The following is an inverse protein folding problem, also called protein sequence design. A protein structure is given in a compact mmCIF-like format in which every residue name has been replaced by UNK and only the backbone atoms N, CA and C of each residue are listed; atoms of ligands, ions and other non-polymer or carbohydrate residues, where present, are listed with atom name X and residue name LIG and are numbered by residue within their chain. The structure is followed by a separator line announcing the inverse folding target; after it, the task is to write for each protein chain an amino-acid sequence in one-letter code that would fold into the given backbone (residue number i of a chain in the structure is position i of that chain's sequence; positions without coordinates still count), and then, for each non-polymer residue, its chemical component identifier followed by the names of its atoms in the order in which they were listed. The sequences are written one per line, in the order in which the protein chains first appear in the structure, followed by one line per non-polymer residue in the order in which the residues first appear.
data_IF_091783503420
#
_entry.id   IF_091783503420
#
_cell.length_a   1.000
_cell.length_b   1.000
_cell.length_c   1.000
_cell.angle_alpha   90.00
_cell.angle_beta   90.00
_cell.angle_gamma   90.00
#
_symmetry.space_group_name_H-M   'P 1'
#
loop_
_entity.id
_entity.type
_entity.pdbx_description
1 polymer ?
2 non-polymer ?
3 non-polymer ?
4 water ?
#
# COMPACT_ATOMS: atom_id res chain seq x y z
N UNK A 1 -19.56 3.70 18.95
CA UNK A 1 -19.56 5.17 19.23
C UNK A 1 -18.16 5.69 19.55
N UNK A 2 -17.36 4.87 20.24
CA UNK A 2 -15.99 5.26 20.59
C UNK A 2 -15.04 4.80 19.49
N UNK A 3 -14.29 5.74 18.93
CA UNK A 3 -13.36 5.44 17.84
C UNK A 3 -11.92 5.77 18.24
N UNK A 4 -11.52 5.30 19.41
CA UNK A 4 -10.18 5.53 19.92
C UNK A 4 -9.26 4.38 19.50
N UNK A 5 -8.15 4.69 18.84
CA UNK A 5 -7.26 3.61 18.43
C UNK A 5 -6.33 3.16 19.56
N UNK A 6 -5.96 1.88 19.50
CA UNK A 6 -5.04 1.30 20.47
C UNK A 6 -3.99 0.56 19.64
N UNK A 7 -2.78 0.36 20.20
CA UNK A 7 -1.75 -0.35 19.42
C UNK A 7 -2.22 -1.69 18.84
N UNK A 8 -3.28 -2.27 19.38
CA UNK A 8 -3.82 -3.53 18.88
C UNK A 8 -4.35 -3.38 17.45
N UNK A 9 -4.74 -2.15 17.08
CA UNK A 9 -5.28 -1.89 15.74
C UNK A 9 -4.22 -1.93 14.63
N UNK A 10 -2.95 -2.00 15.01
CA UNK A 10 -1.84 -2.08 14.05
C UNK A 10 -1.68 -0.88 13.11
N UNK A 11 -2.00 0.32 13.58
CA UNK A 11 -1.82 1.51 12.76
C UNK A 11 -0.36 1.96 12.80
N UNK A 12 0.22 2.19 11.62
CA UNK A 12 1.60 2.64 11.54
C UNK A 12 1.71 3.87 10.63
N UNK A 13 2.78 4.63 10.81
CA UNK A 13 3.02 5.83 10.02
C UNK A 13 4.49 5.91 9.64
N UNK A 14 4.76 6.41 8.44
CA UNK A 14 6.14 6.61 8.05
C UNK A 14 6.64 7.90 8.71
N UNK A 15 7.92 7.94 9.02
CA UNK A 15 8.50 9.15 9.62
C UNK A 15 8.32 10.35 8.67
N UNK A 16 8.36 10.07 7.37
CA UNK A 16 8.26 11.10 6.34
C UNK A 16 6.87 11.68 6.15
N UNK A 17 5.87 11.11 6.81
CA UNK A 17 4.48 11.56 6.68
C UNK A 17 4.24 12.78 7.57
N UNK A 18 4.13 12.56 8.87
CA UNK A 18 3.94 13.65 9.80
C UNK A 18 5.16 14.57 9.79
N UNK A 19 6.28 14.08 9.28
CA UNK A 19 7.50 14.87 9.20
C UNK A 19 7.66 15.67 7.92
N UNK A 20 6.71 15.57 7.00
CA UNK A 20 6.79 16.32 5.74
C UNK A 20 6.76 17.82 6.02
N UNK A 21 7.80 18.50 5.58
CA UNK A 21 7.94 19.94 5.80
C UNK A 21 7.06 20.87 4.97
N UNK A 22 6.37 20.34 3.96
CA UNK A 22 5.50 21.18 3.15
C UNK A 22 6.08 21.74 1.87
N UNK A 23 7.26 21.28 1.48
CA UNK A 23 7.90 21.74 0.27
C UNK A 23 7.28 21.03 -0.95
N UNK A 24 6.76 21.80 -1.90
CA UNK A 24 6.15 21.24 -3.11
C UNK A 24 6.83 21.83 -4.35
N UNK A 25 6.38 21.48 -5.57
CA UNK A 25 7.06 22.01 -6.77
C UNK A 25 7.06 23.52 -6.91
N UNK A 26 6.13 24.19 -6.25
CA UNK A 26 6.00 25.64 -6.36
C UNK A 26 6.17 26.41 -5.07
N UNK A 27 6.64 25.76 -4.02
CA UNK A 27 6.80 26.46 -2.76
C UNK A 27 7.79 25.89 -1.77
N UNK A 28 8.26 26.76 -0.89
CA UNK A 28 9.20 26.35 0.14
C UNK A 28 8.49 25.72 1.32
N UNK A 29 9.26 25.14 2.24
CA UNK A 29 8.69 24.49 3.40
C UNK A 29 7.93 25.46 4.29
N UNK A 30 6.82 24.99 4.86
CA UNK A 30 6.00 25.80 5.76
C UNK A 30 6.14 25.33 7.21
N UNK A 31 6.83 24.22 7.42
CA UNK A 31 7.03 23.68 8.77
C UNK A 31 8.50 23.31 9.01
N UNK A 32 8.94 23.42 10.25
CA UNK A 32 10.32 23.05 10.59
C UNK A 32 10.44 21.53 10.62
N UNK A 33 11.66 21.02 10.47
CA UNK A 33 11.89 19.58 10.49
C UNK A 33 11.58 18.99 11.86
N UNK A 34 11.04 17.77 11.88
CA UNK A 34 10.74 17.09 13.13
C UNK A 34 11.86 16.11 13.44
N UNK A 35 12.20 15.99 14.71
CA UNK A 35 13.20 15.03 15.12
C UNK A 35 12.46 13.68 15.18
N UNK A 36 13.01 12.63 14.54
CA UNK A 36 12.33 11.32 14.56
C UNK A 36 11.88 10.88 15.96
N UNK A 37 12.67 11.22 16.98
CA UNK A 37 12.34 10.86 18.35
C UNK A 37 11.04 11.52 18.81
N UNK A 38 10.83 12.78 18.44
CA UNK A 38 9.60 13.47 18.81
C UNK A 38 8.42 12.87 18.07
N UNK A 39 8.63 12.47 16.83
CA UNK A 39 7.56 11.85 16.05
C UNK A 39 7.12 10.54 16.69
N UNK A 40 8.09 9.72 17.10
CA UNK A 40 7.76 8.45 17.73
C UNK A 40 6.92 8.68 18.98
N UNK A 41 7.34 9.63 19.81
CA UNK A 41 6.60 9.95 21.03
C UNK A 41 5.19 10.44 20.73
N UNK A 42 5.07 11.42 19.84
CA UNK A 42 3.76 11.98 19.49
C UNK A 42 2.82 10.93 18.93
N UNK A 43 3.34 10.05 18.07
CA UNK A 43 2.51 9.01 17.48
C UNK A 43 2.06 8.00 18.52
N UNK A 44 2.95 7.66 19.45
CA UNK A 44 2.60 6.70 20.50
C UNK A 44 1.44 7.25 21.32
N UNK A 45 1.46 8.55 21.60
CA UNK A 45 0.39 9.17 22.37
C UNK A 45 -0.95 9.12 21.64
N UNK A 46 -0.91 9.17 20.31
CA UNK A 46 -2.13 9.14 19.51
C UNK A 46 -2.73 7.74 19.41
N UNK A 47 -1.95 6.73 19.77
CA UNK A 47 -2.45 5.37 19.72
C UNK A 47 -1.86 4.51 18.61
N UNK A 48 -0.85 5.02 17.92
CA UNK A 48 -0.21 4.26 16.85
C UNK A 48 0.55 3.05 17.41
N UNK A 49 0.70 2.04 16.56
CA UNK A 49 1.39 0.79 16.91
C UNK A 49 2.87 0.84 16.55
N UNK A 50 3.19 1.57 15.49
CA UNK A 50 4.59 1.64 15.07
C UNK A 50 4.88 2.67 14.00
N UNK A 51 6.15 2.71 13.57
CA UNK A 51 6.59 3.64 12.55
C UNK A 51 7.45 2.92 11.52
N UNK A 52 7.61 3.56 10.36
CA UNK A 52 8.43 3.02 9.29
C UNK A 52 9.38 4.12 8.83
N UNK A 53 10.41 3.75 8.08
CA UNK A 53 11.38 4.75 7.66
C UNK A 53 12.12 4.39 6.40
N UNK A 54 12.65 5.44 5.75
CA UNK A 54 13.55 5.27 4.63
C UNK A 54 14.89 5.45 5.35
N UNK A 55 15.94 4.83 4.85
CA UNK A 55 17.25 5.02 5.45
C UNK A 55 17.57 6.50 5.70
N UNK A 56 17.38 7.33 4.67
CA UNK A 56 17.68 8.76 4.78
C UNK A 56 16.78 9.59 5.71
N UNK A 57 15.66 9.04 6.16
CA UNK A 57 14.80 9.76 7.10
C UNK A 57 15.45 9.70 8.47
N UNK A 58 16.12 8.58 8.72
CA UNK A 58 16.72 8.30 10.02
C UNK A 58 18.17 8.73 10.15
N UNK A 59 18.95 8.51 9.09
CA UNK A 59 20.36 8.86 9.09
C UNK A 59 20.65 9.81 7.94
N UNK A 60 20.93 11.08 8.23
CA UNK A 60 21.18 12.02 7.14
C UNK A 60 22.18 11.49 6.11
N UNK A 61 21.86 11.66 4.84
CA UNK A 61 22.70 11.20 3.75
C UNK A 61 24.12 11.73 3.94
N UNK A 62 25.09 10.84 3.83
CA UNK A 62 26.49 11.22 3.97
C UNK A 62 27.04 11.09 5.38
N UNK A 63 26.21 10.61 6.31
CA UNK A 63 26.65 10.46 7.69
C UNK A 63 27.77 9.44 7.87
N UNK A 64 28.71 9.75 8.75
CA UNK A 64 29.82 8.86 9.05
C UNK A 64 29.27 7.69 9.87
N UNK A 65 30.05 6.63 9.99
CA UNK A 65 29.62 5.46 10.76
C UNK A 65 29.32 5.76 12.22
N UNK A 66 30.01 6.73 12.79
CA UNK A 66 29.79 7.10 14.18
C UNK A 66 28.47 7.84 14.34
N UNK A 67 28.23 8.82 13.47
CA UNK A 67 26.98 9.57 13.52
C UNK A 67 25.82 8.61 13.32
N UNK A 68 25.97 7.73 12.33
CA UNK A 68 24.97 6.72 12.02
C UNK A 68 24.62 5.94 13.28
N UNK A 69 25.65 5.49 13.98
CA UNK A 69 25.47 4.74 15.22
C UNK A 69 24.69 5.55 16.24
N UNK A 70 25.01 6.84 16.34
CA UNK A 70 24.35 7.74 17.28
C UNK A 70 22.87 7.92 16.97
N UNK A 71 22.57 8.16 15.69
CA UNK A 71 21.20 8.37 15.25
C UNK A 71 20.35 7.14 15.54
N UNK A 72 20.91 5.96 15.30
CA UNK A 72 20.21 4.71 15.55
C UNK A 72 19.96 4.49 17.04
N UNK A 73 20.95 4.74 17.89
CA UNK A 73 20.77 4.57 19.33
C UNK A 73 19.65 5.43 19.90
N UNK A 74 19.62 6.71 19.51
CA UNK A 74 18.58 7.63 19.97
C UNK A 74 17.20 7.09 19.59
N UNK A 75 17.09 6.65 18.35
CA UNK A 75 15.84 6.14 17.81
C UNK A 75 15.41 4.92 18.61
N UNK A 76 16.34 3.99 18.77
CA UNK A 76 16.12 2.76 19.51
C UNK A 76 15.61 3.03 20.92
N UNK A 77 16.16 4.06 21.57
CA UNK A 77 15.75 4.40 22.93
C UNK A 77 14.31 4.89 22.92
N UNK A 78 13.94 5.65 21.90
CA UNK A 78 12.58 6.17 21.79
C UNK A 78 11.60 5.01 21.61
N UNK A 79 11.99 4.00 20.86
CA UNK A 79 11.14 2.83 20.65
C UNK A 79 10.96 2.09 21.97
N UNK A 80 12.06 1.93 22.70
CA UNK A 80 12.04 1.25 23.99
C UNK A 80 11.17 2.00 25.00
N UNK A 81 11.24 3.33 24.98
CA UNK A 81 10.49 4.15 25.91
C UNK A 81 8.99 4.20 25.64
N UNK A 82 8.59 3.89 24.40
CA UNK A 82 7.18 3.98 24.03
C UNK A 82 6.48 2.66 23.72
N UNK A 83 7.26 1.63 23.41
CA UNK A 83 6.65 0.36 23.07
C UNK A 83 6.31 0.29 21.57
N UNK A 84 6.76 1.29 20.82
CA UNK A 84 6.51 1.34 19.38
C UNK A 84 7.38 0.33 18.63
N UNK A 85 6.81 -0.24 17.57
CA UNK A 85 7.50 -1.22 16.73
C UNK A 85 7.89 -0.59 15.38
N UNK A 86 8.72 -1.32 14.63
CA UNK A 86 9.15 -0.90 13.30
C UNK A 86 8.90 -2.10 12.38
N UNK A 87 7.68 -2.22 11.85
CA UNK A 87 7.33 -3.40 11.03
C UNK A 87 7.83 -3.38 9.61
N UNK A 88 8.18 -2.20 9.10
CA UNK A 88 8.63 -2.09 7.72
C UNK A 88 9.67 -0.99 7.56
N UNK A 89 10.56 -1.17 6.59
CA UNK A 89 11.59 -0.20 6.28
C UNK A 89 11.75 -0.16 4.78
N UNK A 90 12.36 0.90 4.27
CA UNK A 90 12.54 1.06 2.85
C UNK A 90 13.77 1.91 2.57
N UNK A 91 14.14 2.04 1.30
CA UNK A 91 15.32 2.79 0.91
C UNK A 91 14.93 4.03 0.14
N UNK A 92 15.65 5.13 0.36
CA UNK A 92 15.40 6.32 -0.42
C UNK A 92 16.33 6.23 -1.64
N UNK A 93 15.76 5.85 -2.79
CA UNK A 93 16.51 5.77 -4.03
C UNK A 93 15.93 6.79 -5.00
N UNK A 94 15.51 7.94 -4.47
CA UNK A 94 14.89 8.97 -5.31
C UNK A 94 15.26 10.43 -5.08
N UNK A 95 15.70 10.79 -3.87
CA UNK A 95 15.99 12.19 -3.57
C UNK A 95 17.30 12.73 -4.11
N UNK A 96 18.41 12.03 -3.86
CA UNK A 96 19.71 12.50 -4.30
C UNK A 96 19.82 12.59 -5.81
N UNK A 97 20.43 13.68 -6.31
CA UNK A 97 20.60 13.87 -7.75
C UNK A 97 21.18 12.67 -8.50
N UNK A 98 22.00 11.85 -7.82
CA UNK A 98 22.59 10.70 -8.48
C UNK A 98 21.54 9.71 -9.00
N UNK A 99 20.35 9.74 -8.41
CA UNK A 99 19.27 8.84 -8.83
C UNK A 99 18.29 9.49 -9.82
N UNK A 100 18.73 10.55 -10.48
CA UNK A 100 17.87 11.26 -11.43
C UNK A 100 17.32 10.42 -12.56
N UNK A 101 18.03 9.35 -12.94
CA UNK A 101 17.53 8.49 -14.00
C UNK A 101 17.18 7.13 -13.42
N UNK A 102 17.08 7.05 -12.10
CA UNK A 102 16.72 5.79 -11.48
C UNK A 102 17.78 5.24 -10.54
N UNK A 103 17.43 4.13 -9.91
CA UNK A 103 18.34 3.45 -9.02
C UNK A 103 18.69 2.10 -9.62
N UNK A 104 17.77 1.15 -9.52
CA UNK A 104 17.99 -0.19 -10.08
C UNK A 104 18.01 -0.22 -11.61
N UNK A 105 17.36 0.75 -12.25
CA UNK A 105 17.32 0.78 -13.72
C UNK A 105 17.95 2.02 -14.34
N UNK A 106 18.83 2.67 -13.60
CA UNK A 106 19.55 3.82 -14.14
C UNK A 106 20.36 3.33 -15.34
N UNK A 107 20.49 4.15 -16.39
CA UNK A 107 21.29 3.75 -17.54
C UNK A 107 22.76 3.53 -17.17
N UNK A 108 23.26 4.32 -16.23
CA UNK A 108 24.65 4.19 -15.78
C UNK A 108 24.80 2.98 -14.87
N UNK A 109 25.67 2.06 -15.26
CA UNK A 109 25.91 0.84 -14.49
C UNK A 109 26.45 1.10 -13.08
N UNK A 110 27.35 2.08 -12.95
CA UNK A 110 27.91 2.37 -11.64
C UNK A 110 26.85 2.84 -10.65
N UNK A 111 25.83 3.53 -11.15
CA UNK A 111 24.75 4.00 -10.28
C UNK A 111 23.89 2.82 -9.82
N UNK A 112 23.66 1.87 -10.71
CA UNK A 112 22.86 0.69 -10.36
C UNK A 112 23.56 -0.12 -9.26
N UNK A 113 24.88 -0.25 -9.34
CA UNK A 113 25.63 -0.97 -8.32
C UNK A 113 25.56 -0.24 -6.98
N UNK A 114 25.69 1.08 -7.03
CA UNK A 114 25.60 1.92 -5.84
C UNK A 114 24.22 1.76 -5.19
N UNK A 115 23.18 1.76 -6.02
CA UNK A 115 21.81 1.62 -5.54
C UNK A 115 21.65 0.33 -4.74
N UNK A 116 22.21 -0.77 -5.26
CA UNK A 116 22.11 -2.05 -4.58
C UNK A 116 22.84 -2.05 -3.24
N UNK A 117 24.04 -1.49 -3.20
CA UNK A 117 24.79 -1.44 -1.95
C UNK A 117 24.10 -0.59 -0.88
N UNK A 118 23.44 0.48 -1.31
CA UNK A 118 22.73 1.38 -0.39
C UNK A 118 21.54 0.64 0.19
N UNK A 119 20.88 -0.15 -0.66
CA UNK A 119 19.73 -0.92 -0.24
C UNK A 119 20.12 -2.02 0.75
N UNK A 120 21.15 -2.78 0.40
CA UNK A 120 21.61 -3.89 1.25
C UNK A 120 21.99 -3.42 2.64
N UNK A 121 22.67 -2.27 2.69
CA UNK A 121 23.09 -1.67 3.94
C UNK A 121 21.88 -1.39 4.85
N UNK A 122 20.78 -0.93 4.26
CA UNK A 122 19.58 -0.64 5.04
C UNK A 122 18.77 -1.89 5.38
N UNK A 123 18.94 -2.96 4.60
CA UNK A 123 18.26 -4.22 4.88
C UNK A 123 18.81 -4.73 6.21
N UNK A 124 20.13 -4.65 6.39
CA UNK A 124 20.75 -5.10 7.64
C UNK A 124 20.16 -4.32 8.82
N UNK A 125 20.05 -3.01 8.67
CA UNK A 125 19.50 -2.17 9.73
C UNK A 125 18.04 -2.52 10.00
N UNK A 126 17.28 -2.74 8.94
CA UNK A 126 15.87 -3.09 9.08
C UNK A 126 15.70 -4.35 9.94
N UNK A 127 16.49 -5.38 9.64
CA UNK A 127 16.42 -6.63 10.39
C UNK A 127 16.77 -6.39 11.86
N UNK A 128 17.82 -5.62 12.11
CA UNK A 128 18.25 -5.29 13.46
C UNK A 128 17.09 -4.67 14.26
N UNK A 129 16.30 -3.81 13.62
CA UNK A 129 15.18 -3.14 14.26
C UNK A 129 13.89 -3.97 14.34
N UNK A 130 13.92 -5.16 13.74
CA UNK A 130 12.77 -6.04 13.79
C UNK A 130 11.76 -5.97 12.66
N UNK A 131 12.10 -5.27 11.57
CA UNK A 131 11.19 -5.15 10.44
C UNK A 131 10.95 -6.50 9.76
N UNK A 132 9.70 -6.77 9.42
CA UNK A 132 9.35 -8.02 8.75
C UNK A 132 9.15 -7.85 7.24
N UNK A 133 8.95 -6.60 6.81
CA UNK A 133 8.75 -6.31 5.40
C UNK A 133 9.67 -5.18 4.94
N UNK A 134 10.22 -5.33 3.74
CA UNK A 134 11.10 -4.32 3.18
C UNK A 134 10.47 -3.84 1.88
N UNK A 135 10.07 -2.58 1.86
CA UNK A 135 9.38 -2.01 0.70
C UNK A 135 10.34 -1.38 -0.29
N UNK A 136 9.98 -1.49 -1.57
CA UNK A 136 10.75 -0.89 -2.63
C UNK A 136 9.81 -0.09 -3.53
N UNK A 137 10.03 1.22 -3.59
CA UNK A 137 9.24 2.09 -4.45
C UNK A 137 10.22 2.66 -5.47
N UNK A 138 10.10 2.21 -6.72
CA UNK A 138 11.00 2.66 -7.76
C UNK A 138 10.52 3.96 -8.38
N UNK A 139 10.47 5.01 -7.56
CA UNK A 139 9.99 6.30 -8.01
C UNK A 139 10.72 6.92 -9.19
N UNK A 140 12.01 6.64 -9.32
CA UNK A 140 12.80 7.21 -10.42
C UNK A 140 13.01 6.24 -11.58
N UNK A 141 12.46 5.03 -11.50
CA UNK A 141 12.61 4.04 -12.56
C UNK A 141 11.58 4.33 -13.63
N UNK A 142 12.03 4.88 -14.75
CA UNK A 142 11.10 5.23 -15.80
C UNK A 142 11.66 6.23 -16.79
N UNK A 143 10.79 7.07 -17.35
CA UNK A 143 11.24 8.01 -18.37
C UNK A 143 10.24 9.11 -18.71
N UNK A 144 10.75 10.17 -19.33
CA UNK A 144 9.91 11.26 -19.83
C UNK A 144 9.80 11.15 -21.36
N UNK A 145 10.70 10.40 -21.98
CA UNK A 145 10.71 10.26 -23.44
C UNK A 145 10.96 8.82 -23.87
N UNK A 146 10.47 8.46 -25.05
CA UNK A 146 10.56 7.09 -25.53
C UNK A 146 11.90 6.42 -25.77
N UNK A 147 12.88 7.15 -26.26
CA UNK A 147 14.16 6.52 -26.55
C UNK A 147 15.14 6.46 -25.40
N UNK A 148 14.79 7.12 -24.30
CA UNK A 148 15.67 7.19 -23.15
C UNK A 148 15.83 5.88 -22.40
N UNK A 149 14.86 5.00 -22.56
CA UNK A 149 14.86 3.76 -21.82
C UNK A 149 14.29 2.62 -22.66
N UNK A 150 15.07 1.55 -22.80
CA UNK A 150 14.59 0.38 -23.51
C UNK A 150 13.97 -0.42 -22.36
N UNK A 151 12.66 -0.56 -22.38
CA UNK A 151 11.95 -1.20 -21.28
C UNK A 151 12.28 -2.67 -21.03
N UNK A 152 12.58 -3.41 -22.08
CA UNK A 152 12.94 -4.81 -21.94
C UNK A 152 14.26 -4.91 -21.18
N UNK A 153 15.24 -4.09 -21.55
CA UNK A 153 16.52 -4.10 -20.84
C UNK A 153 16.32 -3.62 -19.41
N UNK A 154 15.49 -2.60 -19.22
CA UNK A 154 15.25 -2.08 -17.88
C UNK A 154 14.62 -3.14 -16.98
N UNK A 155 13.72 -3.96 -17.54
CA UNK A 155 13.11 -4.99 -16.74
C UNK A 155 14.14 -6.09 -16.42
N UNK A 156 15.09 -6.33 -17.31
CA UNK A 156 16.14 -7.31 -17.03
C UNK A 156 16.96 -6.79 -15.84
N UNK A 157 17.27 -5.50 -15.85
CA UNK A 157 18.04 -4.90 -14.76
C UNK A 157 17.24 -4.90 -13.45
N UNK A 158 15.93 -4.69 -13.53
CA UNK A 158 15.08 -4.67 -12.35
C UNK A 158 15.03 -6.09 -11.73
N UNK A 159 14.91 -7.10 -12.57
CA UNK A 159 14.87 -8.49 -12.13
C UNK A 159 16.21 -8.86 -11.53
N UNK A 160 17.29 -8.42 -12.18
CA UNK A 160 18.63 -8.71 -11.70
C UNK A 160 18.80 -8.14 -10.29
N UNK A 161 18.33 -6.91 -10.09
CA UNK A 161 18.42 -6.26 -8.79
C UNK A 161 17.66 -7.00 -7.70
N UNK A 162 16.39 -7.32 -7.96
CA UNK A 162 15.60 -8.02 -6.97
C UNK A 162 16.10 -9.44 -6.72
N UNK A 163 16.62 -10.10 -7.76
CA UNK A 163 17.16 -11.46 -7.58
C UNK A 163 18.38 -11.42 -6.65
N UNK A 164 19.23 -10.41 -6.82
CA UNK A 164 20.41 -10.26 -5.96
C UNK A 164 20.01 -9.98 -4.52
N UNK A 165 18.97 -9.18 -4.32
CA UNK A 165 18.50 -8.89 -2.97
C UNK A 165 17.94 -10.15 -2.31
N UNK A 166 17.31 -11.00 -3.12
CA UNK A 166 16.75 -12.24 -2.61
C UNK A 166 17.88 -13.17 -2.21
N UNK A 167 18.93 -13.21 -3.04
CA UNK A 167 20.09 -14.06 -2.74
C UNK A 167 20.75 -13.60 -1.45
N UNK A 168 20.84 -12.28 -1.26
CA UNK A 168 21.45 -11.72 -0.06
C UNK A 168 20.68 -12.14 1.18
N UNK A 169 19.38 -11.90 1.17
CA UNK A 169 18.52 -12.24 2.29
C UNK A 169 18.61 -13.73 2.65
N UNK A 170 18.55 -14.58 1.63
CA UNK A 170 18.63 -16.02 1.81
C UNK A 170 19.97 -16.45 2.40
N UNK A 171 21.06 -15.88 1.89
CA UNK A 171 22.40 -16.22 2.36
C UNK A 171 22.65 -15.80 3.81
N UNK A 172 22.04 -14.70 4.23
CA UNK A 172 22.20 -14.20 5.60
C UNK A 172 21.21 -14.85 6.56
N UNK A 173 20.27 -15.61 6.02
CA UNK A 173 19.26 -16.26 6.85
C UNK A 173 18.28 -15.30 7.48
N UNK A 174 18.00 -14.18 6.81
CA UNK A 174 17.05 -13.22 7.36
C UNK A 174 15.60 -13.66 7.15
N UNK A 175 14.75 -13.26 8.08
CA UNK A 175 13.32 -13.54 7.99
C UNK A 175 12.66 -12.21 7.64
N UNK A 176 12.76 -11.86 6.36
CA UNK A 176 12.20 -10.62 5.88
C UNK A 176 11.75 -10.83 4.44
N UNK A 177 10.64 -10.21 4.06
CA UNK A 177 10.11 -10.35 2.71
C UNK A 177 10.07 -8.97 2.05
N UNK A 178 10.03 -8.96 0.73
CA UNK A 178 10.01 -7.71 -0.03
C UNK A 178 8.60 -7.41 -0.55
N UNK A 179 8.28 -6.13 -0.66
CA UNK A 179 7.00 -5.70 -1.20
C UNK A 179 7.25 -4.55 -2.16
N UNK A 180 6.86 -4.75 -3.41
CA UNK A 180 7.04 -3.73 -4.43
C UNK A 180 5.83 -2.79 -4.41
N UNK A 181 6.12 -1.50 -4.38
CA UNK A 181 5.07 -0.48 -4.35
C UNK A 181 4.93 0.19 -5.72
N UNK A 182 3.84 -0.10 -6.44
CA UNK A 182 3.65 0.51 -7.77
C UNK A 182 3.14 1.95 -7.73
N UNK A 183 3.38 2.66 -8.82
CA UNK A 183 2.90 4.05 -8.98
C UNK A 183 2.99 4.30 -10.48
N UNK A 184 1.94 4.88 -11.08
CA UNK A 184 1.98 5.01 -12.54
C UNK A 184 2.85 6.14 -13.09
N UNK A 185 2.97 7.23 -12.35
CA UNK A 185 3.77 8.36 -12.81
C UNK A 185 4.05 9.26 -11.60
N UNK A 186 4.93 10.24 -11.81
CA UNK A 186 5.31 11.23 -10.81
C UNK A 186 6.23 10.65 -9.72
N UNK A 187 7.55 10.91 -9.83
CA UNK A 187 8.14 12.08 -10.48
C UNK A 187 8.55 11.87 -11.94
N UNK A 188 8.59 10.62 -12.41
CA UNK A 188 8.93 10.37 -13.82
C UNK A 188 7.65 10.45 -14.67
N UNK A 189 7.81 10.76 -15.96
CA UNK A 189 6.67 10.86 -16.88
C UNK A 189 5.83 9.60 -16.86
N UNK A 190 6.50 8.46 -16.83
CA UNK A 190 5.87 7.15 -16.73
C UNK A 190 6.83 6.33 -15.88
N UNK A 191 6.30 5.63 -14.89
CA UNK A 191 7.11 4.81 -13.99
C UNK A 191 6.96 3.33 -14.36
N UNK A 192 8.04 2.56 -14.26
CA UNK A 192 7.99 1.13 -14.57
C UNK A 192 7.18 0.38 -13.50
N UNK A 193 6.44 -0.66 -13.89
CA UNK A 193 5.57 -1.43 -12.98
C UNK A 193 4.57 -0.42 -12.43
N UNK A 194 3.77 0.18 -13.33
CA UNK A 194 2.84 1.25 -12.96
C UNK A 194 1.65 0.95 -12.08
N UNK A 195 1.22 -0.30 -12.03
CA UNK A 195 0.07 -0.68 -11.22
C UNK A 195 0.33 -1.98 -10.49
N UNK A 196 -0.59 -2.32 -9.58
CA UNK A 196 -0.49 -3.57 -8.84
C UNK A 196 -0.40 -4.76 -9.81
N UNK A 197 -1.14 -4.71 -10.91
CA UNK A 197 -1.11 -5.81 -11.86
C UNK A 197 0.28 -6.02 -12.46
N UNK A 198 0.90 -4.93 -12.92
CA UNK A 198 2.23 -5.03 -13.52
C UNK A 198 3.24 -5.58 -12.52
N UNK A 199 3.13 -5.13 -11.27
CA UNK A 199 4.03 -5.60 -10.22
C UNK A 199 3.85 -7.10 -9.96
N UNK A 200 2.61 -7.56 -9.86
CA UNK A 200 2.33 -8.98 -9.63
C UNK A 200 2.89 -9.85 -10.76
N UNK A 201 2.74 -9.38 -12.01
CA UNK A 201 3.22 -10.13 -13.17
C UNK A 201 4.74 -10.26 -13.15
N UNK A 202 5.40 -9.17 -12.78
CA UNK A 202 6.86 -9.12 -12.70
C UNK A 202 7.39 -10.09 -11.66
N UNK A 203 6.73 -10.14 -10.51
CA UNK A 203 7.15 -11.02 -9.42
C UNK A 203 7.24 -12.49 -9.82
N UNK A 204 6.36 -12.93 -10.71
CA UNK A 204 6.34 -14.32 -11.17
C UNK A 204 7.56 -14.68 -12.04
N UNK A 205 8.33 -13.69 -12.46
CA UNK A 205 9.53 -13.94 -13.27
C UNK A 205 10.81 -13.86 -12.45
N UNK A 206 10.69 -13.66 -11.14
CA UNK A 206 11.87 -13.61 -10.28
C UNK A 206 12.30 -15.04 -9.93
N UNK A 207 13.56 -15.23 -9.56
CA UNK A 207 14.05 -16.57 -9.22
C UNK A 207 13.35 -17.20 -8.01
N UNK A 208 13.09 -16.39 -6.99
CA UNK A 208 12.42 -16.86 -5.77
C UNK A 208 11.15 -16.03 -5.54
N UNK A 209 10.11 -16.26 -6.35
CA UNK A 209 8.88 -15.47 -6.21
C UNK A 209 8.25 -15.42 -4.82
N UNK A 210 8.41 -16.48 -4.04
CA UNK A 210 7.79 -16.52 -2.72
C UNK A 210 8.26 -15.42 -1.76
N UNK A 211 9.40 -14.80 -2.05
CA UNK A 211 9.92 -13.75 -1.19
C UNK A 211 9.36 -12.37 -1.52
N UNK A 212 8.60 -12.26 -2.60
CA UNK A 212 8.11 -10.94 -3.01
C UNK A 212 6.60 -10.81 -3.10
N UNK A 213 6.12 -9.64 -2.66
CA UNK A 213 4.70 -9.33 -2.73
C UNK A 213 4.55 -7.86 -3.13
N UNK A 214 3.36 -7.30 -2.91
CA UNK A 214 3.13 -5.92 -3.26
C UNK A 214 2.72 -5.07 -2.07
N UNK A 215 2.97 -3.77 -2.20
CA UNK A 215 2.59 -2.79 -1.19
C UNK A 215 1.83 -1.72 -1.96
N UNK A 216 0.54 -1.96 -2.24
CA UNK A 216 -0.26 -0.99 -3.00
C UNK A 216 -0.62 0.22 -2.16
N UNK A 217 -0.82 1.36 -2.82
CA UNK A 217 -1.21 2.61 -2.17
C UNK A 217 -2.49 3.09 -2.81
N UNK A 218 -3.52 3.39 -2.01
CA UNK A 218 -4.79 3.80 -2.59
C UNK A 218 -4.69 4.90 -3.64
N UNK A 219 -3.97 5.97 -3.33
CA UNK A 219 -3.86 7.06 -4.30
C UNK A 219 -3.16 6.73 -5.60
N UNK A 220 -2.18 5.85 -5.53
CA UNK A 220 -1.44 5.46 -6.74
C UNK A 220 -2.31 4.77 -7.77
N UNK A 221 -3.13 3.81 -7.34
CA UNK A 221 -3.98 3.14 -8.32
C UNK A 221 -5.04 4.11 -8.82
N UNK A 222 -5.50 5.00 -7.95
CA UNK A 222 -6.51 5.98 -8.33
C UNK A 222 -5.97 7.02 -9.31
N UNK A 223 -4.64 7.14 -9.39
CA UNK A 223 -3.98 8.05 -10.34
C UNK A 223 -4.10 7.52 -11.76
N UNK A 224 -4.46 6.25 -11.87
CA UNK A 224 -4.65 5.61 -13.17
C UNK A 224 -6.14 5.35 -13.36
N UNK A 225 -6.95 5.93 -12.47
CA UNK A 225 -8.39 5.76 -12.54
C UNK A 225 -8.90 4.36 -12.26
N UNK A 226 -8.07 3.53 -11.63
CA UNK A 226 -8.46 2.15 -11.32
C UNK A 226 -9.21 2.02 -9.99
N UNK A 227 -9.92 0.91 -9.84
CA UNK A 227 -10.69 0.59 -8.64
C UNK A 227 -9.72 -0.04 -7.65
N UNK A 228 -9.41 0.66 -6.57
CA UNK A 228 -8.44 0.16 -5.58
C UNK A 228 -8.89 -1.15 -4.92
N UNK A 229 -10.12 -1.20 -4.36
CA UNK A 229 -10.57 -2.47 -3.77
C UNK A 229 -10.43 -3.67 -4.74
N UNK A 230 -10.68 -3.47 -6.03
CA UNK A 230 -10.54 -4.56 -6.99
C UNK A 230 -9.09 -5.00 -7.11
N UNK A 231 -8.18 -4.04 -7.11
CA UNK A 231 -6.77 -4.34 -7.21
C UNK A 231 -6.27 -5.11 -5.99
N UNK A 232 -6.75 -4.71 -4.82
CA UNK A 232 -6.39 -5.37 -3.58
C UNK A 232 -6.95 -6.79 -3.57
N UNK A 233 -8.15 -6.97 -4.08
CA UNK A 233 -8.73 -8.30 -4.16
C UNK A 233 -7.86 -9.22 -5.02
N UNK A 234 -7.33 -8.71 -6.13
CA UNK A 234 -6.48 -9.54 -6.99
C UNK A 234 -5.20 -9.90 -6.26
N UNK A 235 -4.65 -8.96 -5.52
CA UNK A 235 -3.44 -9.20 -4.75
C UNK A 235 -3.68 -10.27 -3.70
N UNK A 236 -4.82 -10.19 -3.00
CA UNK A 236 -5.15 -11.17 -1.98
C UNK A 236 -5.36 -12.55 -2.61
N UNK A 237 -6.04 -12.58 -3.75
CA UNK A 237 -6.31 -13.80 -4.49
C UNK A 237 -5.01 -14.52 -4.82
N UNK A 238 -3.97 -13.75 -5.15
CA UNK A 238 -2.67 -14.32 -5.47
C UNK A 238 -1.81 -14.59 -4.23
N UNK A 239 -2.29 -14.17 -3.07
CA UNK A 239 -1.55 -14.37 -1.83
C UNK A 239 -0.35 -13.46 -1.73
N UNK A 240 -0.45 -12.27 -2.32
CA UNK A 240 0.66 -11.33 -2.35
C UNK A 240 0.49 -9.99 -1.62
N UNK A 241 -0.55 -9.83 -0.82
CA UNK A 241 -0.71 -8.56 -0.10
C UNK A 241 0.11 -8.60 1.19
N UNK A 242 1.35 -8.17 1.09
CA UNK A 242 2.29 -8.19 2.21
C UNK A 242 2.20 -6.96 3.11
N UNK A 243 1.74 -5.85 2.55
CA UNK A 243 1.67 -4.59 3.26
C UNK A 243 0.72 -3.69 2.46
N UNK A 244 0.30 -2.57 3.03
CA UNK A 244 -0.58 -1.66 2.32
C UNK A 244 -0.38 -0.21 2.78
N UNK A 245 -0.48 0.73 1.85
CA UNK A 245 -0.33 2.16 2.13
C UNK A 245 -1.69 2.83 1.99
N UNK A 246 -2.19 3.37 3.09
CA UNK A 246 -3.50 4.00 3.14
C UNK A 246 -3.41 5.52 3.09
N UNK A 247 -4.23 6.12 2.24
CA UNK A 247 -4.32 7.57 2.10
C UNK A 247 -5.53 7.93 1.25
N UNK A 248 -5.60 9.19 0.81
CA UNK A 248 -6.72 9.66 0.02
C UNK A 248 -6.26 10.41 -1.21
N UNK A 249 -7.08 10.35 -2.25
CA UNK A 249 -6.75 10.97 -3.53
C UNK A 249 -8.03 11.36 -4.24
N UNK A 250 -8.06 12.56 -4.79
CA UNK A 250 -9.24 13.03 -5.52
C UNK A 250 -9.04 12.89 -7.02
N UNK A 251 -9.21 11.67 -7.51
CA UNK A 251 -9.13 11.45 -8.95
C UNK A 251 -7.77 11.39 -9.60
N UNK A 252 -7.79 11.63 -10.91
CA UNK A 252 -6.59 11.58 -11.73
C UNK A 252 -5.90 12.95 -11.84
N UNK A 253 -4.81 13.08 -11.11
CA UNK A 253 -3.99 14.28 -11.04
C UNK A 253 -2.75 13.92 -10.25
N UNK A 254 -1.99 14.94 -9.84
CA UNK A 254 -0.81 14.71 -9.03
C UNK A 254 -1.19 13.91 -7.77
N UNK A 255 -0.18 13.24 -7.19
CA UNK A 255 -0.32 12.41 -5.98
C UNK A 255 -0.53 13.33 -4.77
N UNK A 256 -1.75 13.36 -4.24
CA UNK A 256 -2.08 14.26 -3.13
C UNK A 256 -1.70 13.75 -1.74
N UNK A 257 -1.78 12.44 -1.56
CA UNK A 257 -1.48 11.84 -0.26
C UNK A 257 -2.29 12.50 0.85
N UNK A 258 -3.60 12.62 0.64
CA UNK A 258 -4.49 13.17 1.66
C UNK A 258 -4.65 12.14 2.78
N UNK A 259 -5.14 12.57 3.93
CA UNK A 259 -5.33 11.63 5.03
C UNK A 259 -6.35 10.57 4.62
N UNK A 260 -6.23 9.37 5.18
CA UNK A 260 -7.15 8.29 4.84
C UNK A 260 -8.57 8.66 5.20
N UNK A 261 -9.48 8.41 4.26
CA UNK A 261 -10.88 8.76 4.46
C UNK A 261 -11.24 9.89 3.51
N UNK A 262 -10.29 10.78 3.29
CA UNK A 262 -10.50 11.89 2.37
C UNK A 262 -10.39 11.30 0.96
N UNK A 263 -10.76 12.08 -0.05
CA UNK A 263 -10.72 11.57 -1.40
C UNK A 263 -11.99 10.79 -1.69
N UNK A 264 -11.83 9.57 -2.22
CA UNK A 264 -12.96 8.72 -2.56
C UNK A 264 -13.42 7.95 -1.33
N UNK A 265 -14.43 8.50 -0.66
CA UNK A 265 -14.94 7.91 0.58
C UNK A 265 -15.56 6.54 0.42
N UNK A 266 -16.34 6.33 -0.64
CA UNK A 266 -16.95 5.02 -0.82
C UNK A 266 -15.93 3.94 -1.13
N UNK A 267 -14.90 4.30 -1.88
CA UNK A 267 -13.83 3.34 -2.16
C UNK A 267 -13.16 2.96 -0.84
N UNK A 268 -13.04 3.92 0.07
CA UNK A 268 -12.45 3.65 1.38
C UNK A 268 -13.29 2.64 2.17
N UNK A 269 -14.60 2.77 2.08
CA UNK A 269 -15.53 1.87 2.74
C UNK A 269 -15.35 0.45 2.20
N UNK A 270 -15.38 0.31 0.87
CA UNK A 270 -15.23 -1.01 0.26
C UNK A 270 -13.85 -1.62 0.52
N UNK A 271 -12.84 -0.77 0.68
CA UNK A 271 -11.49 -1.26 0.97
C UNK A 271 -11.46 -1.89 2.37
N UNK A 272 -12.00 -1.15 3.34
CA UNK A 272 -12.02 -1.62 4.72
C UNK A 272 -12.84 -2.90 4.85
N UNK A 273 -13.98 -2.94 4.18
CA UNK A 273 -14.84 -4.12 4.16
C UNK A 273 -14.05 -5.34 3.70
N UNK A 274 -13.32 -5.17 2.59
CA UNK A 274 -12.50 -6.25 2.04
C UNK A 274 -11.36 -6.68 2.97
N UNK A 275 -10.59 -5.72 3.49
CA UNK A 275 -9.47 -6.06 4.37
C UNK A 275 -9.93 -6.81 5.60
N UNK A 276 -11.00 -6.33 6.22
CA UNK A 276 -11.52 -6.95 7.43
C UNK A 276 -12.13 -8.31 7.17
N UNK A 277 -12.88 -8.46 6.09
CA UNK A 277 -13.48 -9.75 5.78
C UNK A 277 -12.45 -10.79 5.31
N UNK A 278 -11.41 -10.35 4.63
CA UNK A 278 -10.38 -11.27 4.16
C UNK A 278 -9.37 -11.64 5.25
N UNK A 279 -9.47 -10.98 6.40
CA UNK A 279 -8.57 -11.27 7.50
C UNK A 279 -7.14 -10.79 7.31
N UNK A 280 -6.96 -9.68 6.62
CA UNK A 280 -5.62 -9.12 6.43
C UNK A 280 -5.09 -8.81 7.83
N UNK A 281 -3.93 -9.37 8.18
CA UNK A 281 -3.37 -9.18 9.52
C UNK A 281 -2.12 -8.31 9.54
N UNK A 282 -1.77 -7.76 8.39
CA UNK A 282 -0.59 -6.91 8.32
C UNK A 282 -0.87 -5.53 8.87
N UNK A 283 0.14 -4.65 8.89
CA UNK A 283 -0.08 -3.30 9.41
C UNK A 283 -1.02 -2.45 8.55
N UNK A 284 -1.70 -1.51 9.20
CA UNK A 284 -2.56 -0.55 8.52
C UNK A 284 -1.68 0.72 8.49
N UNK A 285 -0.88 0.82 7.45
CA UNK A 285 0.11 1.89 7.29
C UNK A 285 -0.42 3.09 6.51
N UNK A 286 -0.17 4.27 7.05
CA UNK A 286 -0.62 5.50 6.42
C UNK A 286 0.57 6.21 5.79
N UNK A 287 0.47 6.42 4.49
CA UNK A 287 1.50 7.13 3.76
C UNK A 287 0.76 8.35 3.25
N UNK A 288 0.76 9.39 4.07
CA UNK A 288 0.03 10.60 3.73
C UNK A 288 0.86 11.82 4.07
N UNK A 289 0.41 12.98 3.62
CA UNK A 289 1.10 14.23 3.86
C UNK A 289 0.12 15.26 4.42
N UNK A 290 0.32 15.70 5.66
CA UNK A 290 -0.60 16.74 6.16
C UNK A 290 -0.40 18.00 5.31
N UNK A 291 -1.49 18.56 4.74
CA UNK A 291 -1.34 19.69 3.81
C UNK A 291 -0.45 20.80 4.36
N UNK A 292 0.27 21.48 3.47
CA UNK A 292 1.20 22.54 3.89
C UNK A 292 0.55 23.77 4.51
N UNK A 293 -0.78 23.82 4.46
CA UNK A 293 -1.53 24.92 5.07
C UNK A 293 -1.52 24.80 6.59
N UNK A 294 -1.20 23.60 7.07
CA UNK A 294 -1.25 23.30 8.50
C UNK A 294 0.01 23.58 9.32
N UNK A 295 -0.21 23.90 10.58
CA UNK A 295 0.91 24.04 11.52
C UNK A 295 1.01 22.68 12.24
N UNK A 296 1.83 22.57 13.26
CA UNK A 296 1.98 21.28 13.94
C UNK A 296 0.72 20.68 14.57
N UNK A 297 -0.16 21.52 15.11
CA UNK A 297 -1.39 20.99 15.68
C UNK A 297 -2.19 20.34 14.56
N UNK A 298 -2.14 20.94 13.38
CA UNK A 298 -2.83 20.39 12.23
C UNK A 298 -2.27 19.07 11.76
N UNK A 299 -0.95 18.86 11.84
CA UNK A 299 -0.42 17.57 11.42
C UNK A 299 -0.90 16.47 12.35
N UNK A 300 -0.92 16.71 13.66
CA UNK A 300 -1.40 15.68 14.58
C UNK A 300 -2.90 15.44 14.44
N UNK A 301 -3.66 16.47 14.10
CA UNK A 301 -5.09 16.32 13.89
C UNK A 301 -5.34 15.46 12.65
N UNK A 302 -4.52 15.69 11.62
CA UNK A 302 -4.63 14.95 10.37
C UNK A 302 -4.25 13.48 10.58
N UNK A 303 -3.20 13.24 11.37
CA UNK A 303 -2.75 11.89 11.67
C UNK A 303 -3.81 11.13 12.46
N UNK A 304 -4.39 11.79 13.46
CA UNK A 304 -5.45 11.17 14.26
C UNK A 304 -6.65 10.86 13.37
N UNK A 305 -6.91 11.74 12.41
CA UNK A 305 -8.01 11.56 11.48
C UNK A 305 -7.89 10.31 10.64
N UNK A 306 -6.67 9.93 10.28
CA UNK A 306 -6.45 8.71 9.49
C UNK A 306 -6.99 7.52 10.24
N UNK A 307 -6.64 7.42 11.51
CA UNK A 307 -7.04 6.29 12.33
C UNK A 307 -8.52 6.30 12.65
N UNK A 308 -9.06 7.48 12.95
CA UNK A 308 -10.47 7.63 13.25
C UNK A 308 -11.32 7.17 12.08
N UNK A 309 -10.98 7.61 10.87
CA UNK A 309 -11.74 7.22 9.69
C UNK A 309 -11.72 5.73 9.43
N UNK A 310 -10.57 5.10 9.65
CA UNK A 310 -10.49 3.66 9.46
C UNK A 310 -11.43 2.96 10.44
N UNK A 311 -11.41 3.40 11.70
CA UNK A 311 -12.27 2.78 12.72
C UNK A 311 -13.76 2.98 12.48
N UNK A 312 -14.15 4.17 11.99
CA UNK A 312 -15.56 4.41 11.70
C UNK A 312 -15.99 3.49 10.54
N UNK A 313 -15.19 3.45 9.48
CA UNK A 313 -15.52 2.63 8.33
C UNK A 313 -15.61 1.13 8.68
N UNK A 314 -14.75 0.69 9.60
CA UNK A 314 -14.73 -0.69 10.04
C UNK A 314 -16.04 -1.03 10.72
N UNK A 315 -16.51 -0.12 11.57
CA UNK A 315 -17.77 -0.30 12.27
C UNK A 315 -18.92 -0.39 11.26
N UNK A 316 -18.96 0.53 10.30
CA UNK A 316 -20.04 0.54 9.31
C UNK A 316 -20.00 -0.67 8.38
N UNK A 317 -18.81 -1.12 8.00
CA UNK A 317 -18.69 -2.30 7.11
C UNK A 317 -19.17 -3.56 7.83
N UNK A 318 -18.84 -3.65 9.12
CA UNK A 318 -19.23 -4.78 9.94
C UNK A 318 -20.75 -4.80 10.12
N UNK A 319 -21.35 -3.63 10.37
CA UNK A 319 -22.79 -3.54 10.53
C UNK A 319 -23.49 -3.93 9.23
N UNK A 320 -22.89 -3.53 8.11
CA UNK A 320 -23.43 -3.85 6.78
C UNK A 320 -23.48 -5.38 6.60
N UNK A 321 -22.35 -6.04 6.81
CA UNK A 321 -22.26 -7.50 6.64
C UNK A 321 -23.10 -8.30 7.65
N UNK A 322 -23.33 -7.73 8.84
CA UNK A 322 -24.09 -8.43 9.87
C UNK A 322 -25.60 -8.22 9.76
N UNK A 323 -26.01 -7.23 8.97
CA UNK A 323 -27.42 -6.90 8.81
C UNK A 323 -28.19 -8.02 8.08
N UNK A 324 -29.20 -8.62 8.74
CA UNK A 324 -29.94 -9.70 8.07
C UNK A 324 -30.57 -9.28 6.75
N UNK A 325 -30.96 -8.01 6.65
CA UNK A 325 -31.58 -7.52 5.44
C UNK A 325 -30.57 -7.45 4.31
N UNK A 326 -29.30 -7.22 4.67
CA UNK A 326 -28.25 -7.19 3.65
C UNK A 326 -27.93 -8.61 3.21
N UNK A 327 -27.88 -9.55 4.16
CA UNK A 327 -27.61 -10.94 3.84
C UNK A 327 -28.68 -11.46 2.87
N UNK A 328 -29.91 -11.04 3.09
CA UNK A 328 -31.01 -11.43 2.21
C UNK A 328 -30.81 -10.81 0.81
N UNK A 329 -30.41 -9.55 0.78
CA UNK A 329 -30.16 -8.84 -0.47
C UNK A 329 -29.01 -9.47 -1.26
N UNK A 330 -27.98 -9.94 -0.56
CA UNK A 330 -26.84 -10.59 -1.20
C UNK A 330 -27.31 -11.87 -1.89
N UNK A 331 -28.24 -12.58 -1.28
CA UNK A 331 -28.78 -13.78 -1.90
C UNK A 331 -29.65 -13.40 -3.09
N UNK A 332 -30.40 -12.31 -2.96
CA UNK A 332 -31.27 -11.85 -4.03
C UNK A 332 -30.43 -11.50 -5.27
N UNK A 333 -29.21 -11.04 -5.04
CA UNK A 333 -28.31 -10.66 -6.12
C UNK A 333 -27.39 -11.81 -6.55
N UNK A 334 -27.63 -12.98 -5.97
CA UNK A 334 -26.87 -14.19 -6.28
C UNK A 334 -25.37 -14.17 -6.01
N UNK A 335 -24.96 -13.47 -4.95
CA UNK A 335 -23.55 -13.48 -4.57
C UNK A 335 -23.18 -14.90 -4.09
N UNK A 336 -24.16 -15.63 -3.58
CA UNK A 336 -23.94 -16.99 -3.12
C UNK A 336 -23.61 -17.88 -4.32
N UNK A 337 -24.27 -17.63 -5.45
CA UNK A 337 -24.03 -18.42 -6.67
C UNK A 337 -22.68 -18.12 -7.28
N UNK A 338 -22.22 -16.88 -7.12
CA UNK A 338 -20.92 -16.49 -7.66
C UNK A 338 -19.83 -17.34 -7.01
N UNK A 339 -20.04 -17.69 -5.75
CA UNK A 339 -19.07 -18.47 -4.97
C UNK A 339 -19.12 -19.98 -5.24
N UNK A 340 -20.09 -20.44 -6.01
CA UNK A 340 -20.18 -21.85 -6.32
C UNK A 340 -19.51 -22.17 -7.65
N UNK A 341 -18.77 -23.29 -7.74
CA UNK A 341 -18.11 -23.61 -9.01
C UNK A 341 -19.06 -23.66 -10.19
N UNK A 342 -18.58 -23.18 -11.34
CA UNK A 342 -19.36 -23.18 -12.56
C UNK A 342 -19.59 -24.60 -13.07
N UNK A 343 -18.55 -25.42 -12.98
CA UNK A 343 -18.64 -26.78 -13.48
C UNK A 343 -17.76 -27.78 -12.72
N UNK A 344 -18.12 -28.04 -11.46
CA UNK A 344 -17.41 -29.00 -10.64
C UNK A 344 -17.66 -30.41 -11.22
N UNK A 345 -18.72 -30.52 -12.02
CA UNK A 345 -19.08 -31.77 -12.65
C UNK A 345 -18.08 -32.15 -13.75
N UNK A 346 -17.28 -31.17 -14.20
CA UNK A 346 -16.28 -31.45 -15.21
C UNK A 346 -16.64 -31.05 -16.63
N UNK A 347 -15.63 -31.01 -17.48
CA UNK A 347 -15.79 -30.63 -18.88
C UNK A 347 -16.77 -31.50 -19.66
N UNK A 348 -16.57 -32.82 -19.63
CA UNK A 348 -17.44 -33.71 -20.38
C UNK A 348 -18.90 -33.57 -19.95
N UNK A 349 -19.13 -33.51 -18.64
CA UNK A 349 -20.48 -33.34 -18.11
C UNK A 349 -21.10 -32.04 -18.64
N UNK A 350 -20.29 -30.99 -18.70
CA UNK A 350 -20.75 -29.70 -19.21
C UNK A 350 -21.14 -29.79 -20.69
N UNK A 351 -20.31 -30.44 -21.49
CA UNK A 351 -20.58 -30.59 -22.91
C UNK A 351 -21.85 -31.41 -23.18
N UNK A 352 -22.14 -32.37 -22.30
CA UNK A 352 -23.32 -33.21 -22.47
C UNK A 352 -24.59 -32.65 -21.82
N UNK A 353 -24.44 -31.57 -21.06
CA UNK A 353 -25.56 -30.94 -20.36
C UNK A 353 -26.39 -30.04 -21.29
N UNK A 354 -27.51 -30.57 -21.78
CA UNK A 354 -28.39 -29.82 -22.66
C UNK A 354 -29.00 -28.57 -22.02
N UNK A 355 -29.09 -28.55 -20.69
CA UNK A 355 -29.66 -27.38 -20.01
C UNK A 355 -28.69 -26.20 -20.06
N UNK A 356 -27.44 -26.47 -20.43
CA UNK A 356 -26.42 -25.43 -20.50
C UNK A 356 -26.35 -24.76 -21.87
N UNK A 357 -27.07 -25.28 -22.86
CA UNK A 357 -27.02 -24.67 -24.18
C UNK A 357 -28.24 -24.93 -25.08
N UNK A 358 -28.42 -26.18 -25.48
CA UNK A 358 -29.52 -26.54 -26.37
C UNK A 358 -30.89 -26.19 -25.81
N UNK A 359 -31.10 -26.43 -24.52
CA UNK A 359 -32.38 -26.15 -23.89
C UNK A 359 -32.32 -25.01 -22.87
N UNK A 360 -31.30 -24.17 -22.97
CA UNK A 360 -31.18 -23.04 -22.05
C UNK A 360 -32.10 -21.92 -22.54
N UNK A 361 -32.95 -21.44 -21.64
CA UNK A 361 -33.89 -20.38 -21.98
C UNK A 361 -33.20 -19.04 -21.72
N UNK A 362 -32.52 -18.52 -22.74
CA UNK A 362 -31.79 -17.26 -22.60
C UNK A 362 -32.68 -16.07 -22.23
N UNK A 363 -33.88 -16.03 -22.78
CA UNK A 363 -34.79 -14.92 -22.50
C UNK A 363 -35.24 -14.86 -21.04
N UNK A 364 -35.51 -16.02 -20.45
CA UNK A 364 -35.93 -16.07 -19.05
C UNK A 364 -34.79 -15.63 -18.15
N UNK A 365 -33.58 -16.08 -18.46
CA UNK A 365 -32.38 -15.73 -17.71
C UNK A 365 -32.12 -14.23 -17.85
N UNK A 366 -32.23 -13.73 -19.07
CA UNK A 366 -32.02 -12.31 -19.37
C UNK A 366 -32.98 -11.37 -18.65
N UNK A 367 -34.20 -11.83 -18.40
CA UNK A 367 -35.22 -11.01 -17.75
C UNK A 367 -35.03 -10.85 -16.24
N UNK A 368 -34.18 -11.67 -15.62
CA UNK A 368 -33.96 -11.56 -14.19
C UNK A 368 -33.18 -10.32 -13.85
N UNK A 369 -33.69 -9.49 -12.96
CA UNK A 369 -32.94 -8.32 -12.55
C UNK A 369 -31.89 -8.75 -11.54
N UNK A 370 -30.79 -8.03 -11.48
CA UNK A 370 -29.71 -8.37 -10.54
C UNK A 370 -29.92 -7.79 -9.14
N UNK A 371 -30.84 -6.82 -9.01
CA UNK A 371 -31.14 -6.16 -7.74
C UNK A 371 -29.91 -5.51 -7.10
N UNK A 372 -28.97 -5.07 -7.92
CA UNK A 372 -27.76 -4.42 -7.41
C UNK A 372 -28.02 -3.03 -6.83
N UNK A 373 -29.01 -2.30 -7.36
CA UNK A 373 -29.27 -0.96 -6.86
C UNK A 373 -29.81 -0.94 -5.43
N UNK A 374 -30.72 -1.86 -5.11
CA UNK A 374 -31.22 -1.94 -3.75
C UNK A 374 -30.08 -2.33 -2.80
N UNK A 375 -29.25 -3.27 -3.22
CA UNK A 375 -28.12 -3.69 -2.41
C UNK A 375 -27.17 -2.52 -2.16
N UNK A 376 -26.90 -1.74 -3.21
CA UNK A 376 -25.99 -0.61 -3.07
C UNK A 376 -26.56 0.51 -2.18
N UNK A 377 -27.88 0.66 -2.17
CA UNK A 377 -28.49 1.69 -1.33
C UNK A 377 -28.46 1.24 0.13
N UNK A 378 -28.51 -0.07 0.35
CA UNK A 378 -28.40 -0.58 1.72
C UNK A 378 -26.97 -0.29 2.19
N UNK A 379 -26.00 -0.42 1.29
CA UNK A 379 -24.61 -0.13 1.64
C UNK A 379 -24.43 1.36 1.93
N UNK A 380 -25.09 2.20 1.14
CA UNK A 380 -25.04 3.64 1.33
C UNK A 380 -25.63 4.00 2.70
N UNK A 381 -26.83 3.48 2.99
CA UNK A 381 -27.48 3.75 4.28
C UNK A 381 -26.59 3.38 5.46
N UNK A 382 -25.92 2.24 5.38
CA UNK A 382 -25.03 1.80 6.45
C UNK A 382 -23.83 2.72 6.59
N UNK A 383 -23.25 3.13 5.46
CA UNK A 383 -22.09 4.01 5.50
C UNK A 383 -22.46 5.34 6.17
N UNK A 384 -23.61 5.89 5.81
CA UNK A 384 -24.09 7.16 6.35
C UNK A 384 -24.77 7.05 7.71
N UNK A 385 -24.95 5.84 8.21
CA UNK A 385 -25.59 5.68 9.50
C UNK A 385 -27.05 6.08 9.49
N UNK A 386 -27.72 5.81 8.36
CA UNK A 386 -29.13 6.16 8.21
C UNK A 386 -30.01 4.93 8.01
N UNK A 387 -29.74 3.87 8.75
CA UNK A 387 -30.53 2.64 8.63
C UNK A 387 -31.86 2.63 9.39
N UNK A 388 -32.91 2.24 8.69
CA UNK A 388 -34.24 2.16 9.29
C UNK A 388 -35.22 1.55 8.31
#
# INVERSE_FOLDING_TARGET
MNYQPTPEDRFTFGLWTVGWQGRDPFGDATRRALDPVESVRRLAELGAHGVTFHDDDLIPFGSSDSEREEHVKRFRQALDDTGMKVPMATTNLFTHPVFKDGGFTANDRDVRRYALRKTIRNIDLAVELGAETYVAWGGREGAESGGAKDVRDALDRMKEAFDLLGEYVTSQGYDIRFAIEPKPNEPRGDILLPTVGHALAFIERLERPELYGVNPEVGHEQMAGLNFPHGIAQALWAGKLFHIDLNGQNGIKYDQDLRFGAGDLRAAFWLVDLLESAGYSGPRHFDFKPPRTEDFDGVWASAAGCMRNYLILKERAAAFRADPEVQEALRASRLDELARPTAADGLQALLDDRSAFEEFDVDAAAARGMAFERLDQLAMDHLLGARG
#
